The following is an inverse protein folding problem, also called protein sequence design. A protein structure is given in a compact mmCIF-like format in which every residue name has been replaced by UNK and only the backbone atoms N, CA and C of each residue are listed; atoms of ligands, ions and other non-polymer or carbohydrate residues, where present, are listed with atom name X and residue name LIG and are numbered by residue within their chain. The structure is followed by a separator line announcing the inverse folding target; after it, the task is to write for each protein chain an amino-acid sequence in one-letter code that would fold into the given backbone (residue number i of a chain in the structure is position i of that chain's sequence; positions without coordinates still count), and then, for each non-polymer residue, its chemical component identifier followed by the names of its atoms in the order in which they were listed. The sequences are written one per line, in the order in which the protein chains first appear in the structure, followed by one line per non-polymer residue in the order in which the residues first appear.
data_IF_864709469981
#
_entry.id   IF_864709469981
#
_cell.length_a   1.000
_cell.length_b   1.000
_cell.length_c   1.000
_cell.angle_alpha   90.00
_cell.angle_beta   90.00
_cell.angle_gamma   90.00
#
_symmetry.space_group_name_H-M   'P 1'
#
loop_
_entity.id
_entity.type
_entity.pdbx_description
1 polymer ?
#
# COMPACT_ATOMS: atom_id res chain seq x y z
N UNK A 1 9.18 -24.16 33.65
CA UNK A 1 8.53 -22.58 33.41
C UNK A 1 9.11 -21.86 31.86
N UNK A 2 10.81 -22.78 31.45
CA UNK A 2 11.51 -21.98 30.13
C UNK A 2 11.12 -22.84 29.32
N UNK A 3 10.14 -24.25 29.13
CA UNK A 3 9.33 -24.66 28.03
C UNK A 3 8.32 -24.18 27.60
N UNK A 4 7.15 -24.15 28.71
CA UNK A 4 5.96 -23.13 28.49
C UNK A 4 6.35 -21.74 27.72
N UNK A 5 7.49 -20.63 27.98
CA UNK A 5 7.83 -19.72 27.50
C UNK A 5 8.09 -19.88 26.43
N UNK A 6 9.12 -20.69 25.91
CA UNK A 6 9.17 -21.00 24.11
C UNK A 6 7.97 -21.35 23.92
N UNK A 7 6.87 -22.09 24.32
CA UNK A 7 5.83 -22.50 23.45
C UNK A 7 5.43 -21.01 23.21
N UNK A 8 5.21 -20.53 24.37
CA UNK A 8 4.33 -19.23 23.99
C UNK A 8 5.07 -18.09 23.22
N UNK A 9 6.45 -17.78 23.13
CA UNK A 9 7.18 -17.67 21.54
C UNK A 9 6.66 -17.97 20.79
N UNK A 10 6.91 -19.36 20.71
CA UNK A 10 6.83 -19.41 19.25
C UNK A 10 5.29 -19.50 18.85
N UNK A 11 4.00 -19.33 19.85
CA UNK A 11 2.87 -19.31 19.46
C UNK A 11 3.01 -17.68 19.22
N UNK A 12 3.61 -17.24 19.61
CA UNK A 12 3.54 -15.28 19.27
C UNK A 12 3.73 -15.43 17.73
N UNK A 13 4.94 -16.20 17.52
CA UNK A 13 5.82 -15.70 16.20
C UNK A 13 5.07 -16.05 14.89
N UNK A 14 4.30 -17.44 15.84
CA UNK A 14 3.41 -18.18 13.88
C UNK A 14 1.61 -17.00 13.81
N UNK A 15 1.29 -16.54 15.11
CA UNK A 15 0.01 -16.27 14.86
C UNK A 15 0.99 -14.39 14.71
N UNK A 16 1.56 -13.60 14.41
CA UNK A 16 2.05 -12.89 14.07
C UNK A 16 2.39 -12.80 12.55
N UNK A 17 2.83 -14.33 11.95
CA UNK A 17 2.94 -14.16 10.45
C UNK A 17 1.92 -14.54 9.38
N UNK A 18 0.69 -14.68 10.36
CA UNK A 18 -0.59 -14.73 9.52
C UNK A 18 -1.11 -13.26 8.73
N UNK A 19 -0.68 -12.24 9.37
CA UNK A 19 -1.05 -10.89 9.48
C UNK A 19 -0.74 -10.32 8.45
N UNK A 20 -1.28 -10.11 7.05
CA UNK A 20 -1.27 -9.72 6.12
C UNK A 20 -1.75 -8.02 6.04
N UNK A 21 -0.41 -7.30 5.76
CA UNK A 21 -0.75 -6.23 5.62
C UNK A 21 -1.10 -5.30 4.57
N UNK A 22 -1.63 -4.09 4.28
CA UNK A 22 -2.48 -4.36 3.08
C UNK A 22 -1.62 -2.12 2.75
N UNK A 23 -0.88 -1.87 1.64
CA UNK A 23 -0.81 -0.77 1.63
C UNK A 23 -0.76 -0.37 0.34
N UNK A 24 -0.93 0.90 -0.30
CA UNK A 24 -0.98 1.30 -1.41
C UNK A 24 -0.37 3.01 -1.43
N UNK A 25 0.66 3.11 -2.54
CA UNK A 25 1.33 4.43 -2.33
C UNK A 25 1.39 4.72 -3.75
N UNK A 26 0.98 5.83 -3.88
CA UNK A 26 1.18 6.89 -4.98
C UNK A 26 1.61 8.00 -5.03
N UNK A 27 1.97 8.89 -6.55
CA UNK A 27 2.49 10.24 -6.02
C UNK A 27 2.17 10.55 -7.99
N UNK A 28 1.38 11.79 -8.07
CA UNK A 28 1.46 12.30 -9.60
C UNK A 28 2.74 13.24 -9.39
N UNK A 29 3.72 13.83 -10.28
CA UNK A 29 4.22 14.73 -10.39
C UNK A 29 3.72 15.49 -11.65
N UNK A 30 4.24 17.08 -11.32
CA UNK A 30 4.01 18.16 -12.53
C UNK A 30 5.21 18.86 -12.88
N UNK A 31 5.83 18.47 -13.86
CA UNK A 31 6.64 19.29 -14.12
C UNK A 31 6.28 21.14 -14.68
N UNK A 32 6.37 21.93 -14.01
CA UNK A 32 5.53 23.59 -14.68
C UNK A 32 6.28 23.76 -16.03
N UNK A 33 7.69 23.31 -16.38
CA UNK A 33 8.52 23.76 -17.44
C UNK A 33 8.20 23.22 -18.73
N UNK A 34 8.04 21.63 -18.67
CA UNK A 34 7.76 21.00 -19.81
C UNK A 34 6.10 20.38 -19.96
N UNK A 35 5.78 21.02 -19.04
CA UNK A 35 3.89 20.52 -18.74
C UNK A 35 4.28 18.85 -18.91
N UNK A 36 5.11 18.27 -18.54
CA UNK A 36 4.95 16.86 -18.44
C UNK A 36 4.20 15.78 -17.47
N UNK A 37 3.70 15.19 -17.51
CA UNK A 37 3.13 14.05 -15.96
C UNK A 37 3.62 13.43 -15.44
N UNK A 38 4.31 13.11 -14.65
CA UNK A 38 4.37 11.25 -14.44
C UNK A 38 3.65 11.22 -13.46
N UNK A 39 3.39 9.88 -13.23
CA UNK A 39 2.95 8.74 -12.69
C UNK A 39 3.35 7.69 -11.59
N UNK A 40 3.41 7.36 -10.27
CA UNK A 40 3.74 6.14 -9.94
C UNK A 40 3.24 5.44 -8.63
N UNK A 41 3.01 4.59 -8.73
CA UNK A 41 2.30 3.63 -7.68
C UNK A 41 3.23 2.24 -6.95
N UNK A 42 2.81 1.52 -6.04
CA UNK A 42 3.22 0.64 -5.64
C UNK A 42 2.11 0.41 -4.42
N UNK A 43 1.75 -1.40 -4.42
CA UNK A 43 1.02 -1.92 -3.65
C UNK A 43 0.82 -3.35 -3.07
N UNK A 44 0.78 -3.78 -1.79
CA UNK A 44 1.24 -5.08 -1.43
C UNK A 44 0.39 -5.98 -1.90
N UNK A 45 -0.59 -5.67 -2.72
CA UNK A 45 -1.45 -6.29 -3.49
C UNK A 45 -1.40 -6.45 -5.49
N UNK A 46 -1.86 -7.65 -5.67
CA UNK A 46 -1.89 -7.70 -7.14
C UNK A 46 -2.32 -6.52 -8.06
N UNK A 47 -3.14 -5.29 -7.67
CA UNK A 47 -3.71 -4.71 -8.49
C UNK A 47 -3.14 -3.38 -9.10
N UNK A 48 -1.84 -3.66 -8.58
CA UNK A 48 -1.07 -2.44 -8.72
C UNK A 48 -1.82 -1.53 -10.36
N UNK A 49 -1.69 -2.64 -11.55
CA UNK A 49 -1.38 -1.94 -12.68
C UNK A 49 -2.92 -0.65 -12.96
N UNK A 50 -4.24 -1.16 -11.97
CA UNK A 50 -5.18 0.02 -12.02
C UNK A 50 -5.09 1.42 -11.34
N UNK A 51 -3.78 1.75 -10.84
CA UNK A 51 -3.74 2.43 -9.73
C UNK A 51 -3.35 4.00 -10.12
N UNK A 52 -3.19 3.95 -11.18
CA UNK A 52 -3.04 5.06 -12.01
C UNK A 52 -3.04 5.61 -13.59
N UNK A 53 -3.42 6.44 -13.89
CA UNK A 53 -3.42 6.49 -15.23
C UNK A 53 -3.32 8.41 -15.47
N UNK A 54 -2.94 8.62 -17.13
CA UNK A 54 -2.74 9.47 -17.46
C UNK A 54 -3.89 9.68 -18.36
N UNK A 55 -4.89 10.91 -18.72
CA UNK A 55 -5.99 11.02 -19.27
C UNK A 55 -6.01 12.26 -20.13
N UNK A 56 -5.68 11.80 -21.91
CA UNK A 56 -5.05 13.17 -22.59
C UNK A 56 -6.16 14.21 -22.21
N UNK A 57 -5.89 15.11 -21.90
CA UNK A 57 -6.56 16.55 -22.23
C UNK A 57 -7.58 16.53 -20.94
N UNK A 58 -7.32 15.77 -19.75
CA UNK A 58 -7.12 16.08 -18.76
C UNK A 58 -7.02 15.85 -17.31
N UNK A 59 -5.68 15.39 -17.28
CA UNK A 59 -4.91 15.42 -15.91
C UNK A 59 -4.29 13.67 -16.23
N UNK A 60 -3.38 13.50 -14.34
CA UNK A 60 -3.29 12.24 -14.16
C UNK A 60 -4.56 11.97 -12.96
N UNK A 61 -5.12 10.99 -13.05
CA UNK A 61 -5.90 10.10 -11.54
C UNK A 61 -4.60 8.94 -11.15
N UNK A 62 -4.91 9.02 -10.01
CA UNK A 62 -4.43 8.35 -8.60
C UNK A 62 -5.83 7.12 -8.01
N UNK A 63 -5.75 6.40 -8.07
CA UNK A 63 -7.05 5.54 -7.65
C UNK A 63 -6.13 4.79 -6.15
N UNK A 64 -6.53 5.08 -4.78
CA UNK A 64 -6.29 4.26 -3.48
C UNK A 64 -7.11 4.55 -3.03
N UNK A 65 -7.36 3.09 -2.55
CA UNK A 65 -7.94 2.51 -1.52
C UNK A 65 -8.69 0.93 -2.03
N UNK A 66 -8.13 -0.04 -0.77
CA UNK A 66 -8.69 -0.73 -0.38
C UNK A 66 -8.23 -0.73 1.20
N UNK A 67 -8.91 -0.80 2.16
CA UNK A 67 -8.18 -0.85 3.58
C UNK A 67 -9.78 -0.35 4.71
N UNK A 68 -10.03 -1.66 5.50
CA UNK A 68 -10.30 -1.67 6.68
C UNK A 68 -10.64 0.30 7.47
N UNK A 69 -11.05 1.11 7.71
CA UNK A 69 -10.46 2.38 8.07
C UNK A 69 -10.38 2.15 9.70
N UNK A 70 -8.62 2.46 9.75
CA UNK A 70 -8.12 2.39 10.78
C UNK A 70 -8.48 4.04 11.63
N UNK A 71 -9.46 3.67 12.29
CA UNK A 71 -9.28 5.27 12.96
C UNK A 71 -8.25 5.81 13.37
N UNK A 72 -8.28 7.27 12.52
CA UNK A 72 -7.14 8.08 13.19
C UNK A 72 -7.54 8.76 14.52
N UNK A 73 -7.03 8.26 15.73
CA UNK A 73 -6.71 9.07 17.06
C UNK A 73 -5.91 10.13 17.22
#
# INVERSE_FOLDING_TARGET
MKALQRLSLIGLVLTASVIQAYATWSIILIDPQTKAIGIAGASCTYSVYGIGSIVPGKGAVVVQASGAARTQA
#
